data_IF_943511578746
#
_entry.id   IF_943511578746
#
_cell.length_a   1.000
_cell.length_b   1.000
_cell.length_c   1.000
_cell.angle_alpha   90.00
_cell.angle_beta   90.00
_cell.angle_gamma   90.00
#
_symmetry.space_group_name_H-M   'P 1'
#
loop_
_entity.id
_entity.type
_entity.pdbx_description
1 polymer ?
#
# COMPACT_ATOMS: atom_id res chain seq x y z
N UNK A 1 0.49 -27.78 -0.78
CA UNK A 1 1.75 -26.86 -0.83
C UNK A 1 1.22 -25.50 -0.33
N UNK A 2 1.77 -25.06 0.92
CA UNK A 2 0.83 -22.91 1.29
C UNK A 2 2.19 -22.46 0.93
N UNK A 3 1.45 -21.16 0.80
CA UNK A 3 2.77 -19.95 0.76
C UNK A 3 1.97 -19.41 2.16
N UNK A 4 3.51 -19.23 2.84
CA UNK A 4 3.54 -18.37 4.07
C UNK A 4 4.45 -17.34 3.75
N UNK A 5 4.16 -16.05 4.22
CA UNK A 5 4.64 -14.91 4.48
C UNK A 5 5.24 -14.65 5.54
N UNK A 6 6.49 -14.55 5.46
CA UNK A 6 7.45 -13.63 6.65
C UNK A 6 7.63 -12.03 6.22
N UNK A 7 7.35 -11.53 7.20
CA UNK A 7 7.40 -9.30 7.27
C UNK A 7 8.37 -9.42 7.78
N UNK A 8 9.29 -8.32 7.38
CA UNK A 8 10.42 -8.35 8.39
C UNK A 8 10.72 -6.83 8.74
N UNK A 9 9.89 -6.34 9.83
CA UNK A 9 9.75 -4.92 10.25
C UNK A 9 11.04 -4.44 11.50
N UNK A 10 11.68 -5.61 12.07
CA UNK A 10 12.46 -5.78 13.21
C UNK A 10 13.51 -4.76 13.62
N UNK A 11 13.93 -4.54 12.41
CA UNK A 11 15.59 -3.47 12.68
C UNK A 11 15.21 -2.38 13.21
N UNK A 12 16.44 -2.22 14.10
CA UNK A 12 16.57 -0.59 15.00
C UNK A 12 16.10 0.50 14.90
N UNK A 13 16.88 0.72 12.62
CA UNK A 13 16.76 2.39 12.23
C UNK A 13 17.56 2.83 12.69
N UNK A 14 19.07 2.43 12.65
CA UNK A 14 20.07 3.33 13.33
C UNK A 14 20.36 4.65 12.80
N UNK A 15 20.50 3.92 11.15
CA UNK A 15 20.67 4.90 10.30
C UNK A 15 19.85 5.85 9.55
N UNK A 16 18.12 5.55 9.87
CA UNK A 16 17.25 6.33 10.12
C UNK A 16 17.05 7.13 10.95
N UNK A 17 17.45 7.02 12.54
CA UNK A 17 16.93 7.31 13.74
C UNK A 17 16.01 6.78 14.03
N UNK A 18 15.23 6.57 13.85
CA UNK A 18 13.44 5.96 13.88
C UNK A 18 13.75 4.43 13.70
N UNK A 19 12.13 4.03 13.94
CA UNK A 19 11.82 3.08 13.50
C UNK A 19 10.66 3.00 12.12
N UNK A 20 11.90 3.22 11.03
CA UNK A 20 11.21 3.32 9.42
C UNK A 20 10.17 2.49 9.52
N UNK A 21 9.97 1.49 9.48
CA UNK A 21 8.85 0.33 9.45
C UNK A 21 7.48 1.42 10.20
N UNK A 22 7.32 2.32 11.06
CA UNK A 22 5.89 3.00 11.68
C UNK A 22 5.89 4.28 11.09
N UNK A 23 6.87 4.61 10.46
CA UNK A 23 7.31 5.81 9.18
C UNK A 23 5.70 5.91 8.84
N UNK A 24 5.42 6.90 8.86
CA UNK A 24 3.66 7.56 7.60
C UNK A 24 3.86 7.91 6.50
N UNK A 25 3.75 7.26 5.16
CA UNK A 25 3.37 7.97 3.93
C UNK A 25 2.45 7.67 3.82
N UNK A 26 1.96 8.71 3.39
CA UNK A 26 0.17 9.43 2.54
C UNK A 26 -0.83 8.91 3.70
N UNK A 27 -0.71 8.87 5.17
CA UNK A 27 -1.37 8.55 6.20
C UNK A 27 -1.33 7.14 6.64
N UNK A 28 -0.94 6.46 5.89
CA UNK A 28 -0.46 5.14 6.63
C UNK A 28 0.96 4.68 6.87
N UNK A 29 1.23 3.24 7.51
CA UNK A 29 2.74 2.97 7.96
C UNK A 29 2.97 2.36 7.58
N UNK A 30 4.31 2.52 6.82
CA UNK A 30 5.67 1.83 5.93
C UNK A 30 4.77 0.11 6.26
N UNK A 31 4.94 -0.59 7.21
CA UNK A 31 4.86 -2.07 7.25
C UNK A 31 3.61 -2.55 6.85
N UNK A 32 2.06 -1.55 6.64
CA UNK A 32 0.89 -1.96 6.24
C UNK A 32 0.82 -1.48 5.08
N UNK A 33 1.60 -1.26 3.72
CA UNK A 33 1.83 -0.99 2.74
C UNK A 33 2.48 -3.20 2.05
N UNK A 34 3.49 -3.34 2.48
CA UNK A 34 3.74 -4.64 2.42
C UNK A 34 2.73 -5.53 2.99
N UNK A 35 2.28 -5.31 3.88
CA UNK A 35 1.02 -6.29 4.62
C UNK A 35 -0.20 -6.10 3.29
N UNK A 36 -0.17 -5.34 3.27
CA UNK A 36 -1.58 -4.96 1.99
C UNK A 36 -1.23 -6.10 0.70
N UNK A 37 -0.17 -5.90 0.30
CA UNK A 37 -0.04 -6.57 -1.12
C UNK A 37 0.14 -7.99 -0.80
N UNK A 38 0.64 -8.33 0.22
CA UNK A 38 0.66 -9.63 0.51
C UNK A 38 -0.97 -10.59 0.73
N UNK A 39 -1.22 -9.39 1.21
CA UNK A 39 -3.05 -9.86 1.81
C UNK A 39 -3.75 -9.90 0.11
N UNK A 40 -3.90 -8.65 -0.48
CA UNK A 40 -4.57 -8.45 -1.95
C UNK A 40 -3.90 -9.27 -2.84
N UNK A 41 -3.11 -9.82 -2.90
CA UNK A 41 -2.33 -11.02 -3.97
C UNK A 41 -3.59 -12.45 -3.25
N UNK A 42 -4.07 -12.55 -2.32
CA UNK A 42 -5.02 -13.70 -1.94
C UNK A 42 -4.10 -15.09 -2.45
N UNK A 43 -2.79 -15.41 -2.15
CA UNK A 43 -1.80 -16.53 -1.99
C UNK A 43 -1.01 -16.88 -1.37
N UNK A 44 -1.57 -16.10 0.39
CA UNK A 44 -0.63 -16.92 1.27
C UNK A 44 -2.03 -17.27 2.31
N UNK A 45 -1.33 -18.65 3.22
CA UNK A 45 -2.05 -18.61 4.01
C UNK A 45 -1.75 -18.65 5.51
N UNK A 46 -0.81 -17.79 5.15
CA UNK A 46 -0.19 -17.14 7.00
C UNK A 46 0.32 -15.94 6.59
N UNK A 47 0.27 -15.31 7.13
CA UNK A 47 1.37 -13.85 6.90
C UNK A 47 1.77 -13.60 8.44
N UNK A 48 3.32 -13.22 8.89
CA UNK A 48 4.01 -13.02 9.85
C UNK A 48 4.61 -12.14 9.87
N UNK A 49 4.09 -10.91 11.02
CA UNK A 49 5.28 -9.37 10.65
C UNK A 49 6.17 -10.18 12.33
N UNK A 50 7.05 -9.90 11.82
CA UNK A 50 8.18 -9.72 12.53
C UNK A 50 8.74 -8.54 13.06
N UNK A 51 8.65 -7.81 14.20
CA UNK A 51 8.75 -6.39 15.06
C UNK A 51 9.35 -6.55 16.50
N UNK A 52 10.34 -5.09 16.44
CA UNK A 52 10.93 -4.82 17.55
C UNK A 52 10.06 -4.99 18.93
N UNK A 53 10.32 -5.51 19.82
CA UNK A 53 10.07 -5.68 21.58
C UNK A 53 8.99 -4.50 21.78
N UNK A 54 9.27 -3.43 21.42
CA UNK A 54 8.71 -2.37 21.89
C UNK A 54 7.63 -1.83 21.05
N UNK A 55 7.12 -2.41 20.12
CA UNK A 55 6.31 -2.45 18.83
C UNK A 55 4.98 -3.37 19.37
N UNK A 56 5.45 -4.18 19.99
CA UNK A 56 4.40 -5.58 19.76
C UNK A 56 3.33 -4.82 20.86
N UNK A 57 3.15 -4.02 21.73
CA UNK A 57 2.51 -3.26 22.50
C UNK A 57 1.13 -2.28 21.28
N UNK A 58 1.72 -1.89 20.29
CA UNK A 58 1.42 -0.83 19.76
C UNK A 58 0.76 -1.35 18.68
N UNK A 59 1.68 -1.73 17.63
CA UNK A 59 1.22 -2.28 16.03
C UNK A 59 0.11 -3.63 15.94
N UNK A 60 -0.33 -4.40 17.42
CA UNK A 60 -1.56 -5.12 16.92
C UNK A 60 -2.65 -3.96 16.77
N UNK A 61 -2.39 -3.23 17.85
CA UNK A 61 -3.89 -2.28 18.13
C UNK A 61 -4.10 -1.66 17.24
N UNK A 62 -3.19 -1.31 15.80
CA UNK A 62 -3.34 -0.45 14.56
C UNK A 62 -3.66 -1.57 13.37
N UNK A 63 -3.91 -2.78 13.76
CA UNK A 63 -4.38 -3.72 12.47
C UNK A 63 -5.72 -4.35 13.10
N UNK A 64 -6.37 -3.57 13.91
CA UNK A 64 -7.99 -3.52 14.18
C UNK A 64 -9.28 -4.02 12.85
N UNK A 65 -8.36 -4.02 11.75
CA UNK A 65 -9.52 -3.91 10.55
C UNK A 65 -9.77 -5.59 10.46
N UNK A 66 -10.96 -5.64 10.32
CA UNK A 66 -10.54 -7.49 10.31
C UNK A 66 -10.35 -8.41 9.07
N UNK A 67 -9.59 -7.45 7.98
CA UNK A 67 -8.52 -7.90 7.08
C UNK A 67 -7.12 -8.38 7.57
N UNK A 68 -6.82 -8.04 8.55
CA UNK A 68 -5.49 -8.14 9.34
C UNK A 68 -5.80 -8.77 10.66
N UNK A 69 -7.32 -9.85 10.65
CA UNK A 69 -7.54 -10.63 11.60
C UNK A 69 -6.40 -11.81 12.05
N UNK A 70 -6.08 -12.28 11.30
CA UNK A 70 -5.14 -13.61 10.82
C UNK A 70 -3.49 -13.38 10.67
N UNK A 71 -2.98 -12.57 10.74
CA UNK A 71 -1.66 -11.89 10.87
C UNK A 71 -1.33 -12.00 12.52
N UNK A 72 -0.21 -12.70 12.00
CA UNK A 72 0.72 -13.78 13.28
C UNK A 72 1.67 -12.41 13.79
N UNK A 73 1.71 -12.03 14.52
CA UNK A 73 2.67 -10.33 15.36
C UNK A 73 3.64 -11.37 16.23
N UNK A 74 4.91 -11.28 15.61
CA UNK A 74 5.76 -11.73 16.78
C UNK A 74 6.97 -10.94 16.45
N UNK A 75 7.75 -11.04 18.33
CA UNK A 75 9.07 -10.13 18.30
C UNK A 75 10.10 -10.98 17.23
N UNK A 76 10.46 -10.10 17.18
CA UNK A 76 11.85 -10.08 16.01
C UNK A 76 13.19 -10.29 16.70
N UNK A 77 14.44 -10.79 16.17
CA UNK A 77 15.55 -10.68 17.18
C UNK A 77 16.57 -9.04 17.46
N UNK A 78 18.11 -9.12 16.95
CA UNK A 78 18.56 -8.52 17.10
C UNK A 78 19.24 -7.98 15.84
N UNK A 79 19.15 -9.11 15.07
CA UNK A 79 19.50 -8.93 13.54
C UNK A 79 18.69 -9.01 12.81
N UNK A 80 18.17 -9.11 11.39
CA UNK A 80 17.58 -9.67 10.51
C UNK A 80 17.49 -10.60 10.11
N UNK A 81 17.96 -11.43 10.43
CA UNK A 81 18.46 -12.85 9.81
C UNK A 81 17.50 -13.24 11.40
N UNK A 82 18.26 -13.43 12.64
CA UNK A 82 17.48 -13.43 13.74
C UNK A 82 16.10 -13.39 13.49
N UNK A 83 15.47 -12.10 13.31
CA UNK A 83 13.79 -11.77 12.89
C UNK A 83 13.29 -12.96 12.15
N UNK A 84 13.91 -13.36 10.84
CA UNK A 84 13.28 -13.96 10.13
C UNK A 84 13.28 -15.67 10.52
N UNK A 85 14.29 -15.79 11.80
CA UNK A 85 14.39 -17.41 12.32
C UNK A 85 13.54 -17.22 13.79
N UNK A 86 13.00 -16.08 13.83
CA UNK A 86 11.92 -16.05 15.18
C UNK A 86 10.78 -16.26 14.64
N UNK A 87 10.53 -15.66 13.49
CA UNK A 87 9.10 -15.50 12.90
C UNK A 87 8.95 -17.08 11.62
N UNK A 88 10.03 -17.74 11.44
CA UNK A 88 10.27 -19.27 11.09
C UNK A 88 9.49 -19.93 11.50
N UNK A 89 10.39 -20.11 12.69
CA UNK A 89 10.18 -20.35 14.24
C UNK A 89 7.99 -20.78 14.59
N UNK A 90 7.97 -19.71 14.28
CA UNK A 90 6.08 -20.04 14.50
C UNK A 90 5.42 -20.58 13.38
N UNK A 91 5.95 -21.18 12.71
CA UNK A 91 4.85 -22.01 11.30
C UNK A 91 5.16 -23.19 11.86
N UNK A 92 3.58 -23.40 11.97
CA UNK A 92 3.74 -24.71 12.48
C UNK A 92 3.03 -25.73 11.30
N UNK A 93 2.71 -27.22 11.12
CA UNK A 93 2.32 -28.29 10.60
C UNK A 93 3.23 -28.54 9.79
N UNK A 94 2.83 -28.68 8.49
CA UNK A 94 3.60 -29.70 7.09
C UNK A 94 4.58 -28.78 6.61
N UNK A 95 5.90 -29.28 6.42
CA UNK A 95 7.04 -29.34 5.92
C UNK A 95 7.02 -28.79 4.80
N UNK A 96 5.87 -28.86 4.00
CA UNK A 96 6.33 -28.83 2.52
C UNK A 96 5.42 -27.30 1.50
N UNK A 97 5.81 -26.23 2.92
CA UNK A 97 5.25 -24.85 2.39
C UNK A 97 6.31 -24.14 1.82
N UNK A 98 5.65 -23.10 1.09
CA UNK A 98 6.58 -22.09 0.56
C UNK A 98 6.58 -20.86 1.39
N UNK A 99 8.07 -20.72 1.76
CA UNK A 99 8.53 -19.27 2.44
C UNK A 99 8.68 -18.27 1.80
N UNK A 100 8.30 -17.10 2.10
CA UNK A 100 8.57 -15.97 1.18
C UNK A 100 8.69 -14.72 2.58
N UNK A 101 10.28 -14.06 2.17
CA UNK A 101 10.41 -13.27 3.44
C UNK A 101 10.53 -12.12 2.45
N UNK A 102 9.77 -11.06 2.98
CA UNK A 102 10.04 -9.66 2.40
C UNK A 102 10.63 -9.21 3.68
N UNK A 103 10.95 -7.76 3.18
CA UNK A 103 11.58 -6.88 4.21
C UNK A 103 10.38 -5.71 4.44
N UNK A 104 9.46 -5.34 5.43
CA UNK A 104 8.86 -4.38 5.66
C UNK A 104 9.19 -3.38 5.33
N UNK A 105 10.09 -2.65 4.91
CA UNK A 105 10.79 -1.58 4.35
C UNK A 105 10.73 -1.17 2.97
N UNK A 106 10.53 -1.95 2.15
CA UNK A 106 10.20 -2.26 0.55
C UNK A 106 8.72 -2.11 0.36
N UNK A 107 7.74 -0.78 0.57
CA UNK A 107 6.41 -1.00 0.84
C UNK A 107 5.85 -0.48 -0.77
N UNK A 108 7.07 -0.67 -1.71
CA UNK A 108 6.46 -0.63 -3.15
C UNK A 108 6.23 -2.05 -3.80
N UNK A 109 6.19 -2.58 -3.57
CA UNK A 109 6.00 -3.96 -3.33
C UNK A 109 4.75 -4.47 -4.22
N UNK A 110 4.35 -4.95 -5.39
CA UNK A 110 3.22 -4.34 -5.91
C UNK A 110 2.62 -5.90 -5.92
N UNK A 111 1.34 -6.72 -5.62
CA UNK A 111 0.32 -7.82 -6.13
C UNK A 111 0.69 -8.21 -7.46
N UNK A 112 0.72 -7.62 -8.41
CA UNK A 112 1.27 -8.44 -9.93
C UNK A 112 2.82 -8.50 -9.48
N UNK A 113 3.65 -8.39 -9.06
CA UNK A 113 5.15 -8.79 -8.63
C UNK A 113 5.44 -10.49 -7.78
N UNK A 114 4.19 -10.00 -6.60
CA UNK A 114 3.92 -10.90 -5.75
C UNK A 114 3.32 -12.39 -6.66
N UNK A 115 2.65 -12.14 -7.66
CA UNK A 115 1.50 -13.13 -7.99
C UNK A 115 2.92 -13.63 -9.14
N UNK A 116 3.80 -13.04 -10.39
CA UNK A 116 4.61 -13.80 -10.97
C UNK A 116 6.23 -14.53 -9.96
N UNK A 117 6.03 -13.91 -8.93
CA UNK A 117 7.22 -14.46 -8.14
C UNK A 117 6.24 -15.98 -7.58
N UNK A 118 5.45 -15.86 -7.54
CA UNK A 118 4.65 -16.92 -6.71
C UNK A 118 4.45 -18.49 -7.68
N UNK A 119 3.89 -17.61 -9.29
CA UNK A 119 4.01 -18.39 -10.59
C UNK A 119 5.37 -18.80 -10.47
N UNK A 120 6.51 -18.35 -10.80
CA UNK A 120 7.91 -19.11 -11.29
C UNK A 120 8.23 -19.97 -10.02
N UNK A 121 8.15 -19.23 -9.20
CA UNK A 121 8.85 -20.17 -7.67
C UNK A 121 8.03 -21.74 -7.53
N UNK A 122 7.11 -22.03 -8.23
CA UNK A 122 6.53 -23.47 -8.42
C UNK A 122 7.44 -24.66 -8.57
N UNK A 123 8.55 -24.59 -9.15
CA UNK A 123 9.38 -25.46 -9.69
C UNK A 123 10.75 -25.22 -9.36
N UNK A 124 11.04 -24.37 -8.27
CA UNK A 124 12.23 -23.70 -8.40
C UNK A 124 11.94 -24.25 -6.04
N UNK A 125 13.60 -24.56 -5.56
CA UNK A 125 13.58 -24.86 -4.63
C UNK A 125 14.00 -23.31 -3.73
N UNK A 126 14.27 -22.73 -4.04
CA UNK A 126 15.03 -21.48 -3.58
C UNK A 126 15.11 -20.28 -5.08
N UNK A 127 14.16 -18.98 -4.94
CA UNK A 127 14.21 -18.10 -5.68
C UNK A 127 14.07 -16.88 -5.32
N UNK A 128 14.79 -15.49 -5.38
CA UNK A 128 14.99 -14.44 -5.47
C UNK A 128 14.37 -13.50 -6.26
N UNK A 129 13.91 -12.25 -5.85
CA UNK A 129 13.75 -11.27 -6.53
C UNK A 129 14.91 -10.11 -6.85
N UNK A 130 15.53 -9.82 -7.78
CA UNK A 130 16.60 -9.28 -8.18
C UNK A 130 16.45 -8.39 -9.45
N UNK A 131 17.72 -7.06 -9.73
CA UNK A 131 17.32 -6.01 -10.59
C UNK A 131 18.56 -6.08 -11.05
N UNK A 132 18.39 -6.29 -12.36
CA UNK A 132 19.64 -5.44 -13.00
C UNK A 132 20.91 -4.47 -12.36
N UNK A 133 22.04 -4.55 -12.65
CA UNK A 133 22.90 -3.06 -11.83
C UNK A 133 22.91 -2.16 -13.92
N UNK A 134 22.22 -1.09 -13.54
CA UNK A 134 22.56 -0.14 -15.05
C UNK A 134 23.47 0.64 -14.87
N UNK A 135 24.03 0.97 -13.73
CA UNK A 135 24.89 1.43 -13.05
C UNK A 135 26.42 0.94 -13.46
N UNK A 136 27.57 2.07 -13.92
CA UNK A 136 28.60 1.45 -13.81
C UNK A 136 29.35 0.98 -12.42
N UNK A 137 29.70 -0.32 -12.03
CA UNK A 137 30.26 -0.43 -10.53
C UNK A 137 31.69 -0.49 -10.69
N UNK A 138 32.32 0.00 -9.57
CA UNK A 138 33.67 0.15 -9.12
C UNK A 138 33.95 -0.37 -8.12
N UNK A 139 35.53 -1.70 -8.49
CA UNK A 139 36.05 -1.81 -6.94
C UNK A 139 37.13 -0.11 -6.72
N UNK A 140 36.30 -0.47 -5.29
CA UNK A 140 37.36 0.39 -4.62
C UNK A 140 38.10 0.01 -3.08
N UNK A 141 39.58 0.34 -3.28
CA UNK A 141 39.84 0.22 -1.94
C UNK A 141 40.62 1.65 -1.64
N UNK A 142 40.70 2.11 -0.52
CA UNK A 142 41.12 3.20 0.07
C UNK A 142 40.63 4.53 -0.19
N UNK A 143 39.63 4.71 -0.57
CA UNK A 143 39.08 5.48 -1.53
C UNK A 143 39.54 5.61 -2.77
N UNK A 144 40.26 4.48 -3.65
CA UNK A 144 40.62 4.81 -4.77
C UNK A 144 40.04 3.56 -5.94
N UNK A 145 39.95 4.15 -7.19
CA UNK A 145 39.12 3.19 -7.72
C UNK A 145 40.29 2.04 -8.37
N UNK A 146 40.28 0.67 -8.30
CA UNK A 146 41.02 -0.26 -8.63
C UNK A 146 40.66 -0.92 -9.93
N UNK A 147 39.66 -0.96 -10.36
CA UNK A 147 38.86 -1.62 -11.66
C UNK A 147 37.25 -1.53 -11.67
N UNK A 148 37.05 -1.33 -12.62
CA UNK A 148 35.46 -1.84 -13.41
C UNK A 148 34.84 -2.71 -13.19
N UNK A 149 34.08 -2.91 -12.64
CA UNK A 149 33.45 -4.89 -12.26
C UNK A 149 32.40 -5.16 -13.62
N UNK A 150 32.49 -5.96 -13.82
CA UNK A 150 31.75 -6.34 -14.75
C UNK A 150 30.04 -6.13 -14.68
N UNK A 151 29.33 -5.18 -14.91
CA UNK A 151 27.82 -5.16 -14.48
C UNK A 151 27.04 -6.53 -15.22
N UNK A 152 27.53 -6.75 -16.24
CA UNK A 152 26.65 -7.84 -17.23
C UNK A 152 25.96 -9.22 -15.89
N UNK A 153 26.92 -9.60 -15.24
CA UNK A 153 26.86 -10.50 -14.12
C UNK A 153 26.55 -10.49 -12.55
N UNK A 154 26.14 -8.82 -12.59
CA UNK A 154 26.16 -8.42 -11.21
C UNK A 154 24.59 -8.07 -10.78
N UNK A 155 23.67 -8.62 -10.10
CA UNK A 155 22.13 -8.10 -9.91
C UNK A 155 22.16 -7.65 -8.51
N UNK A 156 21.12 -6.73 -8.26
CA UNK A 156 20.29 -6.15 -6.65
C UNK A 156 19.51 -7.30 -6.15
N UNK A 157 20.04 -7.87 -5.19
CA UNK A 157 19.30 -8.87 -4.47
C UNK A 157 18.12 -8.09 -3.86
N UNK A 158 16.62 -8.09 -4.06
CA UNK A 158 15.61 -8.25 -3.28
C UNK A 158 14.77 -9.10 -2.88
N UNK A 159 13.65 -8.26 -2.03
CA UNK A 159 12.76 -9.21 -1.15
C UNK A 159 11.00 -8.90 -1.95
N UNK A 160 10.41 -10.03 -2.45
CA UNK A 160 10.57 -10.99 -1.50
C UNK A 160 11.71 -12.03 -1.70
N UNK A 161 12.23 -12.67 -1.01
CA UNK A 161 13.07 -14.26 -1.28
C UNK A 161 12.14 -15.42 -0.75
N UNK A 162 11.61 -16.75 -2.09
CA UNK A 162 11.13 -17.61 -1.60
C UNK A 162 11.96 -18.93 -2.01
N UNK A 163 11.49 -19.98 -1.06
CA UNK A 163 12.52 -21.32 -0.43
C UNK A 163 11.38 -22.03 -0.11
N UNK A 164 11.74 -23.20 -0.33
CA UNK A 164 10.88 -24.50 0.29
C UNK A 164 11.22 -24.19 1.71
N UNK A 165 10.30 -24.58 2.31
CA UNK A 165 10.45 -24.52 3.83
C UNK A 165 11.72 -25.57 4.21
N UNK A 166 11.39 -26.98 3.60
CA UNK A 166 12.71 -28.24 4.49
C UNK A 166 14.02 -27.71 4.08
N UNK A 167 14.52 -27.06 2.62
CA UNK A 167 16.06 -26.39 2.30
C UNK A 167 16.32 -24.73 3.52
N UNK A 168 15.15 -23.98 3.97
CA UNK A 168 15.31 -22.86 4.92
C UNK A 168 15.44 -23.66 6.20
N UNK A 169 14.91 -24.84 6.59
CA UNK A 169 15.10 -25.00 8.12
C UNK A 169 16.96 -25.95 7.76
N UNK A 170 16.60 -26.88 7.38
CA UNK A 170 18.26 -27.40 6.59
C UNK A 170 19.15 -26.44 6.78
N UNK A 171 18.74 -25.29 6.62
CA UNK A 171 20.00 -24.45 6.59
C UNK A 171 20.28 -23.29 8.01
N UNK A 172 19.11 -23.41 8.48
CA UNK A 172 19.18 -22.81 9.92
C UNK A 172 19.60 -23.73 10.54
N UNK A 173 19.00 -25.33 10.67
CA UNK A 173 19.87 -26.97 11.76
C UNK A 173 21.08 -26.60 11.05
N UNK A 174 21.74 -26.59 9.97
CA UNK A 174 23.00 -26.62 10.28
C UNK A 174 24.23 -24.96 10.34
N UNK A 175 23.65 -23.52 10.14
CA UNK A 175 23.95 -22.50 10.27
C UNK A 175 23.15 -21.43 10.75
N UNK A 176 22.69 -22.03 12.42
CA UNK A 176 21.92 -21.03 13.05
C UNK A 176 22.94 -20.31 13.91
N UNK A 177 24.13 -20.92 13.75
CA UNK A 177 25.17 -20.30 15.51
C UNK A 177 26.38 -19.21 14.62
N UNK A 178 26.28 -19.14 13.59
CA UNK A 178 26.81 -18.26 12.41
C UNK A 178 25.80 -17.74 12.04
N UNK A 179 24.17 -17.44 11.65
CA UNK A 179 23.51 -16.93 11.22
C UNK A 179 23.91 -15.16 10.67
N UNK A 180 24.33 -14.75 11.86
CA UNK A 180 24.02 -13.37 11.43
C UNK A 180 25.40 -13.16 10.64
N UNK A 181 26.39 -13.71 10.14
CA UNK A 181 27.09 -13.44 8.88
C UNK A 181 26.91 -13.71 7.61
N UNK A 182 25.14 -13.96 7.64
CA UNK A 182 24.57 -14.05 6.23
C UNK A 182 24.08 -12.79 5.77
N UNK A 183 23.67 -12.37 4.84
CA UNK A 183 23.64 -10.64 4.59
C UNK A 183 21.76 -11.13 4.27
N UNK A 184 21.82 -12.17 3.71
CA UNK A 184 20.01 -12.44 3.28
C UNK A 184 19.89 -14.31 3.80
N UNK A 185 18.63 -14.76 3.76
CA UNK A 185 18.26 -15.84 3.46
C UNK A 185 18.80 -16.83 2.17
N UNK A 186 18.87 -15.93 1.28
CA UNK A 186 19.69 -16.45 -0.08
C UNK A 186 20.94 -16.85 0.29
N UNK A 187 21.91 -16.52 0.70
CA UNK A 187 23.01 -16.32 0.91
C UNK A 187 23.33 -17.45 2.15
N UNK A 188 22.75 -17.35 3.02
CA UNK A 188 22.46 -18.56 3.90
C UNK A 188 22.01 -19.74 2.86
N UNK A 189 21.40 -19.99 2.12
CA UNK A 189 20.57 -21.19 1.72
C UNK A 189 21.91 -21.99 0.49
N UNK A 190 22.49 -20.69 -0.40
CA UNK A 190 23.82 -20.97 -1.31
C UNK A 190 24.98 -21.42 -0.48
N UNK A 191 25.21 -20.78 0.66
CA UNK A 191 26.35 -21.67 1.50
C UNK A 191 25.99 -23.31 1.75
N UNK A 192 24.91 -23.55 2.03
CA UNK A 192 24.31 -25.24 1.95
C UNK A 192 24.69 -25.96 0.92
N UNK A 193 24.96 -25.24 -0.50
CA UNK A 193 24.55 -25.95 -1.49
C UNK A 193 23.41 -25.83 -2.48
N UNK A 194 22.52 -25.20 -2.30
CA UNK A 194 21.41 -25.09 -3.18
C UNK A 194 21.74 -23.72 -4.00
N UNK A 195 21.28 -24.34 -5.32
CA UNK A 195 20.82 -23.16 -6.33
C UNK A 195 19.98 -22.58 -5.79
N UNK A 196 20.23 -21.08 -6.36
CA UNK A 196 19.16 -20.32 -5.84
C UNK A 196 18.57 -19.14 -6.99
N UNK A 197 17.72 -19.51 -7.68
CA UNK A 197 17.04 -18.79 -8.63
C UNK A 197 16.50 -17.37 -8.86
N UNK A 198 17.44 -16.56 -9.84
CA UNK A 198 16.72 -15.32 -10.04
C UNK A 198 15.69 -14.76 -10.47
N UNK A 199 14.24 -14.61 -10.28
CA UNK A 199 13.60 -13.65 -11.19
C UNK A 199 13.26 -12.41 -10.99
N UNK A 200 13.46 -11.77 -12.10
CA UNK A 200 13.63 -10.40 -12.71
C UNK A 200 12.52 -9.71 -12.31
N UNK A 201 13.18 -8.78 -11.12
CA UNK A 201 12.75 -7.52 -11.03
C UNK A 201 12.17 -6.06 -11.94
N UNK A 202 10.92 -6.15 -12.56
CA UNK A 202 10.78 -4.85 -13.83
C UNK A 202 10.05 -3.34 -12.89
N UNK A 203 9.69 -3.56 -11.65
CA UNK A 203 9.06 -2.87 -11.01
C UNK A 203 9.59 -1.80 -10.06
N UNK A 204 9.27 -0.87 -9.22
CA UNK A 204 10.19 -0.34 -8.62
C UNK A 204 10.02 -0.88 -7.35
N UNK A 205 10.85 -1.12 -6.12
CA UNK A 205 10.92 -2.07 -5.02
C UNK A 205 11.91 -1.52 -4.38
N UNK A 206 11.85 -0.07 -3.97
CA UNK A 206 12.72 0.59 -3.20
C UNK A 206 12.73 0.04 -2.15
N UNK A 207 14.17 0.04 -1.45
CA UNK A 207 14.02 -0.06 0.32
C UNK A 207 14.57 1.06 0.93
N UNK A 208 13.78 1.64 1.81
CA UNK A 208 13.72 2.54 2.92
C UNK A 208 15.09 2.42 3.19
N UNK A 209 15.67 3.43 3.74
CA UNK A 209 17.16 3.34 4.07
C UNK A 209 17.39 4.17 4.91
N UNK A 210 16.83 5.86 4.56
CA UNK A 210 16.86 7.31 4.46
C UNK A 210 15.50 8.21 4.76
N UNK A 211 15.95 9.26 5.32
CA UNK A 211 14.39 9.89 5.48
C UNK A 211 14.39 10.23 3.73
N UNK A 212 15.16 10.87 2.94
CA UNK A 212 15.07 10.77 1.28
C UNK A 212 14.48 9.94 0.74
N UNK A 213 14.54 8.73 1.28
CA UNK A 213 13.70 7.57 0.54
C UNK A 213 12.20 7.38 0.72
N UNK A 214 11.88 8.29 2.07
CA UNK A 214 10.13 8.28 1.92
C UNK A 214 10.02 9.09 1.26
N UNK A 215 10.36 10.34 1.29
CA UNK A 215 9.91 11.48 0.24
C UNK A 215 9.74 11.21 -1.68
N UNK A 216 11.04 10.22 -1.94
CA UNK A 216 10.87 9.66 -3.12
C UNK A 216 9.81 8.63 -3.75
N UNK A 217 9.82 7.97 -1.84
CA UNK A 217 8.49 6.83 -2.30
C UNK A 217 6.93 6.89 -2.46
N UNK A 218 6.92 8.14 -0.93
CA UNK A 218 5.80 9.06 -1.32
C UNK A 218 5.46 9.49 -2.58
N UNK A 219 5.96 10.39 -3.17
CA UNK A 219 5.93 10.96 -4.62
C UNK A 219 5.74 9.72 -5.72
N UNK A 220 6.46 8.31 -5.67
CA UNK A 220 6.23 7.74 -6.55
C UNK A 220 4.60 7.07 -6.53
N UNK A 221 3.98 7.15 -5.04
CA UNK A 221 3.12 6.51 -4.63
C UNK A 221 1.66 7.26 -4.87
N UNK A 222 1.97 8.64 -5.49
CA UNK A 222 0.97 9.45 -5.87
C UNK A 222 0.67 8.91 -7.22
N UNK A 223 -0.56 7.48 -7.28
CA UNK A 223 -0.69 6.99 -8.67
C UNK A 223 -2.03 7.92 -9.10
N UNK A 224 -2.36 8.35 -9.93
CA UNK A 224 -3.46 9.04 -10.48
C UNK A 224 -4.10 9.78 -9.21
N UNK A 225 -4.16 11.25 -9.38
CA UNK A 225 -4.73 12.12 -8.79
C UNK A 225 -5.70 12.29 -9.55
N UNK A 226 -6.86 12.38 -9.27
CA UNK A 226 -8.05 12.27 -10.18
C UNK A 226 -8.60 14.13 -10.04
N UNK A 227 -8.58 14.84 -11.32
CA UNK A 227 -9.42 16.22 -10.71
C UNK A 227 -10.96 16.20 -11.60
N UNK A 228 -11.94 16.50 -10.89
CA UNK A 228 -13.55 16.57 -11.11
C UNK A 228 -13.64 18.15 -11.21
N UNK A 229 -14.40 18.45 -12.12
CA UNK A 229 -15.55 19.77 -11.87
C UNK A 229 -16.82 19.57 -11.97
N UNK A 230 -17.83 20.41 -11.16
CA UNK A 230 -19.05 19.94 -11.26
C UNK A 230 -19.77 21.84 -10.94
N UNK A 231 -20.74 21.99 -11.90
CA UNK A 231 -21.72 22.89 -12.00
C UNK A 231 -23.19 22.65 -11.62
N UNK A 232 -24.11 23.02 -10.92
CA UNK A 232 -25.45 23.21 -10.99
C UNK A 232 -25.98 24.42 -10.81
N UNK A 233 -27.28 24.54 -11.11
CA UNK A 233 -27.83 25.97 -11.64
C UNK A 233 -29.45 25.58 -11.46
N UNK A 234 -29.92 26.52 -10.06
CA UNK A 234 -31.40 25.90 -10.08
C UNK A 234 -32.40 27.45 -10.05
N UNK A 235 -33.31 27.47 -10.62
CA UNK A 235 -34.13 28.57 -10.74
C UNK A 235 -34.42 28.68 -9.50
N UNK A 236 -35.06 29.89 -8.47
CA UNK A 236 -35.53 29.99 -7.52
C UNK A 236 -37.29 30.73 -8.00
N UNK A 237 -37.73 30.63 -6.90
CA UNK A 237 -39.50 30.98 -7.00
C UNK A 237 -39.77 30.96 -5.31
N UNK A 238 -41.06 31.89 -5.19
CA UNK A 238 -41.70 32.09 -4.12
C UNK A 238 -41.53 30.86 -3.27
N UNK A 239 -41.20 30.80 -1.76
CA UNK A 239 -41.02 29.29 -0.80
C UNK A 239 -40.73 29.44 0.68
N UNK A 240 -40.55 28.81 1.35
CA UNK A 240 -40.24 28.91 2.84
C UNK A 240 -38.59 28.48 3.41
N UNK A 241 -37.83 28.51 2.15
CA UNK A 241 -36.08 27.94 2.43
C UNK A 241 -35.61 27.41 1.13
N UNK A 242 -34.58 27.65 1.55
CA UNK A 242 -33.44 27.24 0.07
C UNK A 242 -32.71 25.93 1.14
N UNK A 243 -32.48 24.58 0.51
CA UNK A 243 -30.99 23.91 0.87
C UNK A 243 -30.08 24.10 0.40
N UNK A 244 -28.78 23.93 0.88
CA UNK A 244 -27.25 24.40 0.78
C UNK A 244 -26.43 23.70 1.74
N UNK A 245 -25.66 22.45 1.27
CA UNK A 245 -25.03 21.19 1.76
C UNK A 245 -25.98 20.48 2.72
N UNK A 246 -26.96 20.11 2.65
CA UNK A 246 -28.02 19.51 3.51
C UNK A 246 -28.51 20.38 4.55
N UNK A 247 -27.98 21.82 4.12
CA UNK A 247 -28.61 22.62 5.49
C UNK A 247 -29.65 23.37 4.85
N UNK A 248 -30.72 23.24 5.88
CA UNK A 248 -31.83 24.56 5.44
C UNK A 248 -31.71 25.90 5.76
N UNK A 249 -31.60 26.77 5.27
CA UNK A 249 -31.98 28.18 4.82
C UNK A 249 -33.23 28.88 4.69
N UNK A 250 -33.96 29.47 6.17
CA UNK A 250 -35.48 30.11 6.37
C UNK A 250 -35.18 31.53 5.58
N UNK A 251 -35.97 31.53 4.08
CA UNK A 251 -35.84 32.59 3.27
C UNK A 251 -37.55 32.45 2.39
N UNK A 252 -37.65 33.85 1.78
CA UNK A 252 -38.77 33.22 1.15
C UNK A 252 -38.57 33.02 -0.08
N UNK A 253 -37.97 31.94 -0.63
CA UNK A 253 -37.20 31.36 -1.98
C UNK A 253 -37.45 29.94 -1.44
N UNK A 254 -37.09 28.79 -2.80
CA UNK A 254 -37.03 27.66 -2.38
C UNK A 254 -36.84 27.34 -4.27
N UNK A 255 -35.47 26.36 -4.23
CA UNK A 255 -35.02 25.82 -5.43
C UNK A 255 -36.20 24.92 -6.44
N UNK A 256 -36.53 25.66 -7.13
CA UNK A 256 -37.26 24.51 -8.38
C UNK A 256 -36.34 23.05 -9.13
N UNK A 257 -36.59 22.11 -8.33
CA UNK A 257 -35.83 21.10 -8.56
C UNK A 257 -36.39 19.75 -8.58
N UNK A 258 -36.17 18.76 -9.06
CA UNK A 258 -36.88 17.28 -8.90
C UNK A 258 -36.71 16.94 -7.27
N UNK A 259 -35.07 17.06 -6.61
CA UNK A 259 -34.72 16.46 -4.93
C UNK A 259 -35.40 18.02 -4.76
N UNK A 260 -34.53 17.40 -3.30
CA UNK A 260 -34.10 18.65 -2.55
C UNK A 260 -33.91 20.00 -3.06
N UNK A 261 -33.20 20.33 -4.65
CA UNK A 261 -32.89 21.24 -4.40
C UNK A 261 -31.44 22.18 -3.88
N UNK A 262 -30.53 20.85 -3.55
CA UNK A 262 -29.41 21.59 -2.96
C UNK A 262 -28.27 21.35 -4.38
N UNK A 263 -28.00 22.68 -4.76
CA UNK A 263 -27.58 23.16 -5.88
C UNK A 263 -25.49 22.72 -5.59
N UNK A 264 -25.54 23.04 -4.29
CA UNK A 264 -24.19 22.63 -3.59
C UNK A 264 -23.55 21.51 -3.90
N UNK A 265 -24.72 20.71 -2.89
CA UNK A 265 -24.42 19.16 -3.22
C UNK A 265 -24.57 18.72 -4.34
N UNK A 266 -25.38 18.97 -5.00
CA UNK A 266 -25.45 18.30 -6.76
C UNK A 266 -24.25 18.38 -7.18
N UNK A 267 -23.28 19.96 -7.43
CA UNK A 267 -22.49 20.13 -7.89
C UNK A 267 -21.10 19.69 -7.58
N UNK A 268 -20.89 19.05 -6.42
CA UNK A 268 -20.00 18.22 -5.20
C UNK A 268 -20.36 16.85 -6.19
N UNK A 269 -21.44 16.34 -6.42
CA UNK A 269 -21.99 14.85 -6.95
C UNK A 269 -21.43 14.53 -8.53
N UNK A 270 -21.84 15.71 -9.37
CA UNK A 270 -20.91 16.12 -9.99
C UNK A 270 -19.64 16.17 -10.83
N UNK A 271 -18.95 16.60 -9.83
CA UNK A 271 -17.37 16.64 -9.42
C UNK A 271 -16.91 15.24 -9.25
N UNK A 272 -17.10 14.48 -8.50
CA UNK A 272 -17.00 13.50 -8.19
C UNK A 272 -17.17 12.18 -9.02
N UNK A 273 -18.27 12.45 -9.94
CA UNK A 273 -18.67 11.54 -11.02
C UNK A 273 -17.83 11.95 -12.17
N UNK A 274 -17.29 12.91 -12.39
CA UNK A 274 -16.14 13.58 -13.82
C UNK A 274 -15.23 12.86 -12.75
N UNK A 275 -14.51 13.08 -11.68
CA UNK A 275 -12.90 12.64 -11.75
C UNK A 275 -12.79 11.52 -11.71
N UNK A 276 -13.71 10.31 -11.42
CA UNK A 276 -13.63 8.89 -11.70
C UNK A 276 -14.31 8.41 -12.80
N UNK A 277 -14.93 9.24 -14.03
CA UNK A 277 -15.59 8.54 -14.85
C UNK A 277 -16.57 8.50 -14.89
N UNK A 278 -17.54 8.41 -13.39
CA UNK A 278 -18.80 7.83 -13.61
C UNK A 278 -19.96 8.07 -14.30
N UNK A 279 -19.51 9.07 -14.81
CA UNK A 279 -20.71 9.81 -15.73
C UNK A 279 -21.16 11.17 -14.80
N UNK A 280 -22.50 11.47 -15.03
CA UNK A 280 -23.35 12.59 -14.28
C UNK A 280 -24.38 12.13 -12.97
N UNK A 281 -24.69 12.84 -12.19
CA UNK A 281 -25.77 13.07 -11.27
C UNK A 281 -27.42 12.83 -12.01
N UNK A 282 -27.42 12.73 -12.85
CA UNK A 282 -28.63 12.47 -14.10
C UNK A 282 -28.89 11.29 -14.37
N UNK A 283 -27.82 10.85 -14.96
CA UNK A 283 -27.73 8.80 -15.00
C UNK A 283 -28.05 8.49 -13.78
N UNK A 284 -26.97 8.48 -12.93
CA UNK A 284 -27.15 8.20 -11.48
C UNK A 284 -29.02 8.31 -10.88
N UNK A 285 -29.30 9.08 -11.11
CA UNK A 285 -30.52 9.27 -10.35
C UNK A 285 -31.44 10.38 -11.43
N UNK A 286 -31.85 10.00 -12.27
CA UNK A 286 -32.78 10.43 -13.42
C UNK A 286 -34.10 10.86 -12.53
N UNK A 287 -35.01 11.99 -13.55
CA UNK A 287 -36.17 12.40 -12.76
C UNK A 287 -37.33 11.41 -12.82
N UNK A 288 -37.28 10.45 -12.21
CA UNK A 288 -38.16 9.52 -11.93
C UNK A 288 -39.18 10.20 -10.77
N UNK A 289 -40.44 9.13 -10.62
CA UNK A 289 -41.55 9.76 -9.49
C UNK A 289 -40.51 9.18 -7.90
N UNK A 290 -39.47 8.26 -8.05
CA UNK A 290 -38.98 7.75 -7.10
C UNK A 290 -37.74 8.11 -6.52
N UNK A 291 -37.27 9.17 -6.96
CA UNK A 291 -36.08 10.20 -6.88
C UNK A 291 -36.83 11.78 -6.58
N UNK A 292 -38.14 11.82 -6.69
CA UNK A 292 -38.75 13.34 -6.50
C UNK A 292 -38.52 13.41 -5.00
N UNK A 293 -38.73 14.39 -4.52
CA UNK A 293 -38.25 15.18 -3.72
C UNK A 293 -37.17 14.79 -2.68
N UNK A 294 -36.17 13.41 -3.34
CA UNK A 294 -35.09 12.88 -2.07
C UNK A 294 -34.26 13.83 -1.58
N UNK A 295 -33.51 13.51 -0.79
CA UNK A 295 -32.35 14.35 0.04
C UNK A 295 -31.02 14.23 -0.90
N UNK A 296 -30.48 15.62 -1.38
CA UNK A 296 -29.22 15.57 -1.99
C UNK A 296 -28.20 14.82 -1.42
N UNK A 297 -27.97 14.54 -0.01
CA UNK A 297 -27.05 14.17 1.03
C UNK A 297 -27.47 12.93 0.80
N UNK A 298 -28.64 12.27 0.46
CA UNK A 298 -28.95 10.63 0.08
C UNK A 298 -28.23 10.30 -0.98
N UNK A 299 -28.30 11.22 -1.97
CA UNK A 299 -27.32 11.10 -3.25
C UNK A 299 -26.38 10.68 -3.41
N UNK A 300 -25.55 12.18 -2.44
CA UNK A 300 -23.98 12.05 -2.36
C UNK A 300 -23.45 10.91 -1.69
N UNK A 301 -24.40 9.97 -0.81
CA UNK A 301 -23.91 8.60 0.12
C UNK A 301 -24.25 8.11 -1.40
N UNK A 302 -25.35 7.43 -1.95
CA UNK A 302 -24.86 6.81 -2.81
C UNK A 302 -23.57 6.62 -3.86
N UNK A 303 -23.36 7.73 -4.26
CA UNK A 303 -22.44 7.85 -4.64
C UNK A 303 -20.94 7.86 -4.61
N UNK A 304 -20.44 7.99 -3.34
CA UNK A 304 -19.10 7.91 -1.78
C UNK A 304 -19.02 6.17 -2.09
N UNK A 305 -20.14 5.71 -1.93
CA UNK A 305 -20.26 4.09 -2.23
C UNK A 305 -19.96 3.13 -3.31
N UNK A 306 -19.88 4.26 -4.24
CA UNK A 306 -19.09 3.38 -5.41
C UNK A 306 -17.83 4.44 -5.83
N UNK A 307 -17.18 5.06 -4.53
CA UNK A 307 -15.81 5.58 -4.72
C UNK A 307 -15.03 4.17 -4.32
N UNK A 308 -13.88 3.76 -5.22
CA UNK A 308 -12.71 2.32 -4.49
C UNK A 308 -12.11 2.66 -3.14
N UNK A 309 -12.20 2.16 -2.58
CA UNK A 309 -11.66 1.85 -0.83
C UNK A 309 -10.33 2.49 -1.29
N UNK A 310 -9.60 2.39 -2.28
CA UNK A 310 -8.10 2.99 -2.27
C UNK A 310 -8.07 4.57 -3.18
N UNK A 311 -9.05 5.34 -3.28
CA UNK A 311 -9.32 6.46 -3.44
C UNK A 311 -9.84 7.46 -2.30
N UNK A 312 -9.01 8.54 -1.88
CA UNK A 312 -9.61 9.24 -1.16
C UNK A 312 -9.69 11.30 -1.69
N UNK A 313 -10.80 11.28 -1.09
CA UNK A 313 -11.21 12.77 -1.09
C UNK A 313 -9.72 13.80 -0.53
N UNK A 314 -9.24 14.22 -1.67
CA UNK A 314 -8.02 14.80 -1.26
C UNK A 314 -8.10 16.67 -0.46
N UNK A 315 -9.07 16.95 -1.41
CA UNK A 315 -9.63 18.70 -1.14
C UNK A 315 -10.57 18.94 -2.13
N UNK A 316 -12.05 19.72 -1.39
CA UNK A 316 -13.31 19.86 -2.21
C UNK A 316 -13.29 21.92 -2.32
N UNK A 317 -12.64 22.40 -3.12
CA UNK A 317 -13.23 23.76 -3.50
C UNK A 317 -14.54 24.21 -3.61
N UNK A 318 -15.34 25.25 -3.40
CA UNK A 318 -16.90 25.10 -3.50
C UNK A 318 -17.41 26.43 -3.34
N UNK A 319 -17.75 27.19 -4.52
CA UNK A 319 -18.17 28.54 -4.64
C UNK A 319 -19.45 28.29 -5.15
N UNK A 320 -20.57 29.32 -4.15
CA UNK A 320 -22.27 29.11 -4.41
C UNK A 320 -22.15 30.68 -4.97
N UNK A 321 -22.39 31.13 -6.07
CA UNK A 321 -22.78 32.21 -6.40
C UNK A 321 -24.66 32.57 -6.68
N UNK A 322 -25.09 33.92 -5.88
CA UNK A 322 -26.07 34.69 -5.76
C UNK A 322 -26.51 35.40 -6.78
N UNK A 323 -27.84 35.52 -7.03
CA UNK A 323 -28.06 36.61 -7.69
C UNK A 323 -27.67 38.40 -7.83
N UNK A 324 -27.00 38.70 -7.31
CA UNK A 324 -26.60 39.90 -7.00
C UNK A 324 -25.12 39.73 -7.19
N UNK A 325 -24.76 40.56 -7.98
CA UNK A 325 -23.03 40.45 -8.27
C UNK A 325 -22.57 41.45 -6.89
N UNK A 326 -21.51 40.58 -6.64
CA UNK A 326 -20.54 41.58 -5.17
C UNK A 326 -20.76 42.86 -5.20
N UNK A 327 -20.78 43.85 -4.20
CA UNK A 327 -20.59 45.29 -4.34
C UNK A 327 -19.35 45.44 -4.46
N UNK A 328 -18.10 44.18 -4.94
CA UNK A 328 -16.88 44.78 -4.74
C UNK A 328 -16.36 44.47 -6.39
N UNK A 329 -17.23 43.76 -7.34
CA UNK A 329 -16.83 43.43 -8.75
C UNK A 329 -17.29 44.84 -9.62
#
# INVERSE_FOLDING_TARGET
>A
MKNIAIIVGAGSGERFGSYKQVEMINNKPVYKYSIDAFLDSNCFSQIILAIPKKLLRVIPRQLTDNRYKDIVVCEGGKTRAQSVYNAFSKITGNKKNKIFVHDAARPLISKQTILDLVSFSKKEKAVILAKKINETVKSVEDGRSKFTVDRSVLWISETPQVFNQEILQEAYDKKLDIIDEFSDEASLVEECGYEVKICENKSLNTKITTEEDIDLISKNMIDNVFFGIGLDCHSLEEGSGIIIGGYQIKCNLKSVAHSDGDVLTHAIIDALCGALNLGDIGQHFPNTPNNKNISSIELLKKIMSLIPSNISIINIDACLLYTSPSPRD
#
